data_IF_380441353999
#
_entry.id   IF_380441353999
#
_cell.length_a   1.000
_cell.length_b   1.000
_cell.length_c   1.000
_cell.angle_alpha   90.00
_cell.angle_beta   90.00
_cell.angle_gamma   90.00
#
_symmetry.space_group_name_H-M   'P 1'
#
loop_
_entity.id
_entity.type
_entity.pdbx_description
1 polymer ?
#
# COMPACT_ATOMS: atom_id res chain seq x y z
N UNK A 1 16.11 -5.59 13.34
CA UNK A 1 14.68 -5.33 12.68
C UNK A 1 13.80 -5.50 14.03
N UNK A 2 13.04 -3.83 14.38
CA UNK A 2 12.20 -4.55 15.94
C UNK A 2 10.85 -4.58 14.42
N UNK A 3 10.52 -5.69 15.30
CA UNK A 3 9.22 -6.33 15.16
C UNK A 3 8.22 -5.24 15.94
N UNK A 4 7.24 -4.08 14.78
CA UNK A 4 6.24 -3.67 14.88
C UNK A 4 4.74 -4.35 15.50
N UNK A 5 4.68 -3.80 16.46
CA UNK A 5 3.04 -4.23 17.03
C UNK A 5 2.14 -5.10 15.60
N UNK A 6 1.42 -5.77 15.77
CA UNK A 6 0.10 -6.50 14.45
C UNK A 6 -0.70 -5.21 14.07
N UNK A 7 -0.97 -4.03 15.43
CA UNK A 7 -2.14 -2.90 14.65
C UNK A 7 -1.44 -2.32 13.38
N UNK A 8 0.05 -2.05 13.76
CA UNK A 8 0.75 -1.06 12.66
C UNK A 8 1.53 -2.25 11.31
N UNK A 9 1.50 -3.51 11.52
CA UNK A 9 2.11 -4.50 10.47
C UNK A 9 0.92 -4.71 9.58
N UNK A 10 1.17 -4.22 8.10
CA UNK A 10 0.53 -5.34 7.21
C UNK A 10 -0.14 -6.86 7.42
N UNK A 11 -1.17 -6.72 7.42
CA UNK A 11 -1.66 -8.11 7.26
C UNK A 11 -1.83 -8.84 6.11
N UNK A 12 -0.29 -9.54 5.98
CA UNK A 12 -0.05 -10.46 4.58
C UNK A 12 -1.13 -11.78 4.99
N UNK A 13 -1.80 -11.99 6.26
CA UNK A 13 -2.23 -13.72 6.56
C UNK A 13 -3.88 -13.20 5.74
N UNK A 14 -4.22 -12.49 6.23
CA UNK A 14 -5.54 -11.84 5.52
C UNK A 14 -5.34 -12.16 4.13
N UNK A 15 -4.48 -11.02 3.93
CA UNK A 15 -4.20 -10.75 2.02
C UNK A 15 -3.79 -12.07 1.48
N UNK A 16 -3.30 -12.93 1.86
CA UNK A 16 -2.97 -14.08 1.39
C UNK A 16 -3.86 -15.38 0.96
N UNK A 17 -4.92 -15.20 2.47
CA UNK A 17 -5.94 -15.73 2.48
C UNK A 17 -7.02 -15.67 0.91
N UNK A 18 -7.04 -13.89 1.11
CA UNK A 18 -8.22 -13.82 0.40
C UNK A 18 -7.97 -13.84 -1.61
N UNK A 19 -6.33 -13.76 -1.61
CA UNK A 19 -5.52 -13.38 -2.93
C UNK A 19 -6.07 -14.34 -3.97
N UNK A 20 -6.42 -15.20 -4.18
CA UNK A 20 -6.59 -16.25 -4.92
C UNK A 20 -8.20 -15.92 -5.53
N UNK A 21 -9.03 -16.05 -4.79
CA UNK A 21 -10.43 -15.49 -4.63
C UNK A 21 -10.46 -14.09 -5.44
N UNK A 22 -9.57 -13.09 -5.28
CA UNK A 22 -9.90 -11.79 -5.85
C UNK A 22 -8.81 -11.45 -6.89
N UNK A 23 -8.41 -12.14 -7.15
CA UNK A 23 -7.34 -12.72 -8.62
C UNK A 23 -8.29 -13.60 -9.35
N UNK A 24 -8.90 -14.20 -9.57
CA UNK A 24 -10.02 -15.39 -10.06
C UNK A 24 -11.09 -14.30 -10.59
N UNK A 25 -11.86 -13.25 -9.35
CA UNK A 25 -12.80 -12.56 -9.81
C UNK A 25 -12.44 -11.56 -10.92
N UNK A 26 -11.41 -11.00 -10.53
CA UNK A 26 -10.68 -9.80 -11.76
C UNK A 26 -10.44 -10.42 -12.93
N UNK A 27 -9.80 -11.75 -12.98
CA UNK A 27 -9.27 -12.58 -14.22
C UNK A 27 -10.48 -12.96 -14.95
N UNK A 28 -11.97 -12.94 -14.49
CA UNK A 28 -13.13 -13.79 -14.61
C UNK A 28 -13.36 -12.69 -15.62
N UNK A 29 -13.70 -11.50 -14.87
CA UNK A 29 -14.34 -9.73 -15.12
C UNK A 29 -13.05 -9.29 -16.81
N UNK A 30 -11.77 -9.69 -16.74
CA UNK A 30 -11.14 -9.31 -17.37
C UNK A 30 -11.45 -9.91 -19.16
N UNK A 31 -11.41 -11.74 -18.81
CA UNK A 31 -12.35 -12.30 -20.26
C UNK A 31 -13.61 -12.05 -20.57
N UNK A 32 -14.01 -12.00 -19.70
CA UNK A 32 -15.32 -11.25 -19.56
C UNK A 32 -15.72 -9.87 -20.85
N UNK A 33 -15.27 -9.59 -20.88
CA UNK A 33 -14.80 -7.78 -21.20
C UNK A 33 -14.12 -8.08 -22.47
N UNK A 34 -12.73 -8.90 -22.50
CA UNK A 34 -12.30 -9.25 -23.72
C UNK A 34 -13.42 -10.30 -24.99
N UNK A 35 -14.31 -11.13 -24.32
CA UNK A 35 -15.02 -11.54 -25.13
C UNK A 35 -16.32 -11.22 -25.22
N UNK A 36 -17.17 -10.61 -24.67
CA UNK A 36 -18.10 -9.92 -24.46
C UNK A 36 -18.13 -8.30 -24.32
N UNK A 37 -17.49 -7.56 -23.69
CA UNK A 37 -17.79 -6.04 -23.51
C UNK A 37 -18.94 -6.14 -22.18
N UNK A 38 -18.50 -5.50 -21.69
CA UNK A 38 -19.33 -4.12 -20.61
C UNK A 38 -19.66 -3.21 -20.92
N UNK A 39 -20.50 -2.55 -21.88
CA UNK A 39 -20.99 -1.08 -22.18
C UNK A 39 -21.75 -0.46 -20.98
N UNK A 40 -22.32 -1.35 -20.69
CA UNK A 40 -23.44 -0.74 -19.25
C UNK A 40 -22.47 -0.96 -18.14
N UNK A 41 -21.40 -1.63 -18.07
CA UNK A 41 -21.28 -1.50 -16.76
C UNK A 41 -21.40 -2.33 -15.35
N UNK A 42 -22.51 -3.33 -16.27
CA UNK A 42 -23.42 -4.18 -15.26
C UNK A 42 -22.20 -5.27 -14.47
N UNK A 43 -21.52 -6.08 -15.24
CA UNK A 43 -20.33 -6.83 -14.64
C UNK A 43 -19.45 -5.77 -14.26
N UNK A 44 -18.90 -5.04 -14.20
CA UNK A 44 -18.26 -4.04 -13.09
C UNK A 44 -18.88 -3.77 -11.88
N UNK A 45 -20.13 -3.53 -11.82
CA UNK A 45 -21.23 -3.43 -10.95
C UNK A 45 -20.87 -4.18 -9.71
N UNK A 46 -20.78 -5.77 -10.57
CA UNK A 46 -21.20 -6.69 -9.86
C UNK A 46 -20.08 -7.16 -9.17
N UNK A 47 -18.41 -7.67 -9.52
CA UNK A 47 -17.34 -7.15 -9.44
C UNK A 47 -16.96 -6.59 -8.40
N UNK A 48 -17.42 -4.95 -8.45
CA UNK A 48 -17.64 -4.25 -7.33
C UNK A 48 -17.96 -3.83 -6.80
N UNK A 49 -19.19 -4.80 -6.52
CA UNK A 49 -20.28 -5.25 -4.65
C UNK A 49 -19.47 -6.27 -4.33
N UNK A 50 -19.05 -7.33 -5.19
CA UNK A 50 -18.43 -8.40 -4.81
C UNK A 50 -16.95 -8.50 -4.05
N UNK A 51 -16.43 -7.47 -4.27
CA UNK A 51 -15.01 -7.07 -3.88
C UNK A 51 -15.24 -6.63 -2.57
N UNK A 52 -15.91 -5.69 -3.02
CA UNK A 52 -16.62 -4.62 -1.63
C UNK A 52 -16.95 -5.73 -0.46
N UNK A 53 -17.64 -6.71 -0.31
CA UNK A 53 -18.07 -7.55 0.15
C UNK A 53 -17.16 -8.73 0.77
N UNK A 54 -16.24 -9.03 0.57
CA UNK A 54 -15.51 -9.74 0.82
C UNK A 54 -13.83 -9.10 1.25
N UNK A 55 -13.76 -7.77 0.99
CA UNK A 55 -12.68 -6.88 1.35
C UNK A 55 -12.73 -6.10 2.65
N UNK A 56 -14.57 -5.81 2.33
CA UNK A 56 -14.85 -5.18 3.10
C UNK A 56 -14.05 -3.38 3.02
N UNK A 57 -13.59 -3.26 1.36
CA UNK A 57 -13.11 -1.76 0.82
C UNK A 57 -14.14 -1.18 0.21
N UNK A 58 -13.77 0.37 0.14
CA UNK A 58 -14.41 0.96 -0.96
C UNK A 58 -13.60 0.70 -2.53
N UNK A 59 -14.20 -0.07 -3.28
CA UNK A 59 -14.13 -0.87 -4.43
C UNK A 59 -13.40 0.46 -5.55
N UNK A 60 -14.31 1.95 -5.08
CA UNK A 60 -14.42 2.53 -5.83
C UNK A 60 -13.01 3.25 -6.44
N UNK A 61 -11.53 3.71 -5.31
CA UNK A 61 -10.64 3.73 -5.15
C UNK A 61 -9.35 3.12 -5.82
N UNK A 62 -9.44 2.06 -7.05
CA UNK A 62 -9.22 1.07 -7.98
C UNK A 62 -10.02 0.85 -8.64
N UNK A 63 -8.48 1.32 -9.89
CA UNK A 63 -9.01 1.08 -11.49
C UNK A 63 -9.31 -0.53 -11.65
N UNK A 64 -10.43 -1.02 -11.80
CA UNK A 64 -10.42 -2.40 -12.31
C UNK A 64 -10.89 -2.47 -13.80
N UNK A 65 -10.29 -1.51 -14.13
CA UNK A 65 -10.82 -1.89 -16.20
C UNK A 65 -9.52 -1.03 -16.66
N UNK A 66 -8.39 -0.15 -16.14
CA UNK A 66 -7.05 0.17 -17.15
C UNK A 66 -5.99 -0.43 -16.31
N UNK A 67 -5.95 -1.38 -15.40
CA UNK A 67 -5.13 -2.35 -14.90
C UNK A 67 -3.95 -3.01 -15.26
N UNK A 68 -4.04 -2.80 -16.74
CA UNK A 68 -3.25 -2.80 -17.38
C UNK A 68 -2.19 -2.01 -17.97
N UNK A 69 -2.27 -0.84 -17.62
CA UNK A 69 -1.57 0.32 -17.28
C UNK A 69 -0.59 0.56 -16.31
N UNK A 70 -0.82 -0.24 -15.12
CA UNK A 70 -0.35 -0.25 -14.11
C UNK A 70 0.58 -1.26 -13.75
N UNK A 71 0.22 -1.99 -12.84
CA UNK A 71 1.39 -3.11 -12.71
C UNK A 71 0.88 -4.44 -12.86
N UNK A 72 -0.14 -4.71 -13.69
CA UNK A 72 -0.69 -6.18 -13.49
C UNK A 72 -2.09 -6.24 -12.26
N UNK A 73 -2.70 -7.52 -13.30
CA UNK A 73 -3.83 -7.94 -12.21
C UNK A 73 -3.06 -8.60 -10.96
N UNK A 74 -2.13 -8.83 -11.15
CA UNK A 74 -1.68 -9.89 -9.53
C UNK A 74 -1.39 -8.60 -8.55
N UNK A 75 -1.05 -7.33 -8.97
CA UNK A 75 -0.46 -6.36 -8.35
C UNK A 75 -1.75 -5.48 -7.82
N UNK A 76 -2.55 -5.57 -8.74
CA UNK A 76 -4.23 -4.81 -8.00
C UNK A 76 -4.56 -6.12 -7.19
N UNK A 77 -4.82 -7.34 -7.13
CA UNK A 77 -5.54 -7.87 -6.51
C UNK A 77 -4.84 -8.06 -4.99
N UNK A 78 -3.45 -8.20 -5.23
CA UNK A 78 -2.83 -7.93 -3.54
C UNK A 78 -2.97 -6.47 -2.87
N UNK A 79 -3.29 -4.79 -3.53
CA UNK A 79 -3.69 -4.40 -2.86
C UNK A 79 -5.32 -4.20 -2.51
N UNK A 80 -5.68 -4.54 -3.50
CA UNK A 80 -7.53 -5.38 -2.92
C UNK A 80 -7.35 -6.07 -1.67
N UNK A 81 -6.60 -6.99 -1.56
CA UNK A 81 -6.54 -7.89 -0.57
C UNK A 81 -5.93 -7.27 1.16
N UNK A 82 -5.02 -6.69 0.63
CA UNK A 82 -4.09 -6.03 1.91
C UNK A 82 -5.03 -4.97 2.70
N UNK A 83 -5.33 -5.22 3.84
CA UNK A 83 -6.17 -4.47 4.85
C UNK A 83 -5.55 -2.97 5.27
N UNK A 84 -6.72 -2.19 4.77
CA UNK A 84 -5.98 -0.39 5.45
C UNK A 84 -5.35 -0.43 6.65
N UNK A 85 -4.28 0.49 6.65
CA UNK A 85 -3.68 0.93 7.78
C UNK A 85 -4.92 2.19 8.49
N UNK A 86 -4.34 1.73 10.16
CA UNK A 86 -5.24 2.24 10.82
C UNK A 86 -5.11 4.09 11.83
N UNK A 87 -5.88 4.00 11.99
CA UNK A 87 -5.47 5.35 12.77
C UNK A 87 -5.11 4.67 14.72
N UNK A 88 -4.02 4.93 14.66
CA UNK A 88 -3.39 4.71 16.30
C UNK A 88 -2.91 5.87 16.79
N UNK A 89 -3.38 6.20 18.31
CA UNK A 89 -3.03 7.19 18.88
C UNK A 89 -1.71 7.25 19.56
N UNK A 90 -1.04 6.12 19.77
CA UNK A 90 -0.07 6.28 20.86
C UNK A 90 0.90 5.63 20.05
N UNK A 91 1.53 5.81 18.64
CA UNK A 91 2.88 5.57 18.02
C UNK A 91 3.73 5.97 19.00
N UNK A 92 4.62 5.29 19.03
CA UNK A 92 6.46 5.56 19.66
C UNK A 92 7.21 5.79 18.57
N UNK A 93 8.11 6.79 19.39
CA UNK A 93 9.35 7.03 18.26
C UNK A 93 9.86 6.31 17.92
N UNK A 94 10.13 4.78 18.37
CA UNK A 94 10.77 3.95 18.12
C UNK A 94 10.17 2.99 16.74
N UNK A 95 8.75 3.26 16.46
CA UNK A 95 7.88 2.34 15.74
C UNK A 95 7.85 3.25 14.51
N UNK A 96 7.75 4.48 14.58
CA UNK A 96 8.02 5.52 13.51
C UNK A 96 9.45 5.44 12.96
N UNK A 97 10.86 5.45 14.03
CA UNK A 97 11.95 4.91 13.06
C UNK A 97 11.43 3.64 12.36
N UNK A 98 11.50 2.55 13.13
CA UNK A 98 11.35 0.72 12.21
C UNK A 98 10.94 1.72 11.13
N UNK A 99 9.21 1.95 10.74
CA UNK A 99 8.57 2.30 9.28
C UNK A 99 9.12 2.82 8.53
N UNK A 100 10.06 4.36 8.50
CA UNK A 100 11.25 5.17 7.65
C UNK A 100 12.19 4.01 7.63
N UNK A 101 12.94 3.79 8.46
CA UNK A 101 13.61 2.56 7.98
C UNK A 101 13.14 1.38 7.34
N UNK A 102 12.28 1.20 6.88
CA UNK A 102 11.64 0.18 5.92
C UNK A 102 11.31 0.81 4.73
N UNK A 103 11.01 1.50 4.84
CA UNK A 103 10.61 2.48 3.51
C UNK A 103 11.71 2.50 2.57
N UNK A 104 12.81 3.34 3.35
CA UNK A 104 14.43 4.05 3.29
C UNK A 104 15.17 2.79 2.36
N UNK A 105 15.07 1.95 3.12
CA UNK A 105 16.20 0.90 2.81
C UNK A 105 15.27 -0.21 1.55
N UNK A 106 16.33 -0.31 0.28
CA UNK A 106 15.47 -0.41 -0.90
C UNK A 106 15.77 -2.25 -0.78
N UNK A 107 17.04 -2.95 0.13
CA UNK A 107 16.85 -4.36 0.09
C UNK A 107 15.86 -5.23 0.72
N UNK A 108 15.10 -4.22 0.99
CA UNK A 108 13.90 -5.39 2.44
C UNK A 108 13.56 -6.50 1.91
N UNK A 109 13.27 -6.46 0.40
CA UNK A 109 12.93 -7.59 -0.63
C UNK A 109 13.91 -8.82 -0.54
N UNK A 110 15.13 -9.08 0.14
CA UNK A 110 15.62 -9.79 0.02
C UNK A 110 15.49 -11.25 1.53
N UNK A 111 14.52 -10.88 1.98
CA UNK A 111 14.35 -11.77 3.04
C UNK A 111 13.27 -12.01 4.05
N UNK A 112 11.96 -12.52 2.77
CA UNK A 112 10.75 -13.27 3.41
C UNK A 112 11.34 -14.75 3.42
N UNK A 113 11.04 -15.44 4.04
CA UNK A 113 10.69 -16.74 3.55
C UNK A 113 9.61 -17.28 3.35
N UNK A 114 8.99 -16.64 3.20
CA UNK A 114 6.80 -16.48 2.73
C UNK A 114 7.23 -16.27 1.16
N UNK A 115 7.25 -17.07 0.07
CA UNK A 115 7.11 -16.36 -1.40
C UNK A 115 6.09 -15.43 -1.59
N UNK A 116 4.71 -15.63 -0.47
CA UNK A 116 3.74 -14.57 -1.63
C UNK A 116 4.29 -13.10 -0.80
N UNK A 117 4.88 -13.11 0.38
CA UNK A 117 5.56 -11.86 1.10
C UNK A 117 6.49 -11.35 0.38
N UNK A 118 7.26 -12.49 0.06
CA UNK A 118 8.70 -11.81 -0.91
C UNK A 118 8.12 -11.24 -2.37
N UNK A 119 6.67 -11.79 -3.09
CA UNK A 119 6.59 -11.21 -4.07
C UNK A 119 5.69 -10.06 -3.95
N UNK A 120 5.24 -9.37 -2.69
CA UNK A 120 4.68 -8.51 -2.38
C UNK A 120 4.88 -7.25 -1.24
N UNK A 121 5.91 -7.81 -0.72
CA UNK A 121 6.43 -6.63 0.11
C UNK A 121 6.74 -5.44 -0.53
N UNK A 122 6.81 -5.17 -1.71
CA UNK A 122 7.75 -3.90 -2.13
C UNK A 122 6.23 -2.91 -2.11
N UNK A 123 5.31 -3.84 -2.49
CA UNK A 123 3.57 -3.06 -2.19
C UNK A 123 3.52 -2.04 -0.95
N UNK A 124 4.50 -2.96 -0.08
CA UNK A 124 3.99 -2.09 1.54
C UNK A 124 5.21 -0.92 1.57
N UNK A 125 5.65 -0.38 1.23
CA UNK A 125 7.17 0.11 1.17
C UNK A 125 7.27 1.44 0.12
N UNK A 126 6.79 0.67 -1.42
CA UNK A 126 6.53 1.77 -2.24
C UNK A 126 6.20 3.02 -1.65
N UNK A 127 6.18 4.36 -2.95
CA UNK A 127 5.03 5.44 -2.47
C UNK A 127 3.92 4.97 -2.74
N UNK A 128 2.57 5.56 -2.20
CA UNK A 128 1.44 4.76 -2.06
C UNK A 128 1.01 3.84 -1.51
N UNK A 129 1.94 3.07 -1.34
CA UNK A 129 1.96 1.86 -0.68
C UNK A 129 1.42 2.00 0.87
N UNK A 130 1.45 0.16 1.88
CA UNK A 130 0.44 0.45 3.02
C UNK A 130 1.21 1.95 4.07
N UNK A 131 2.55 1.35 3.73
CA UNK A 131 3.58 2.33 4.95
C UNK A 131 3.50 3.85 4.64
N UNK A 132 3.17 4.34 3.59
CA UNK A 132 2.81 5.52 3.25
C UNK A 132 1.50 5.78 3.54
N UNK A 133 0.54 5.51 2.99
CA UNK A 133 -1.15 5.48 3.65
C UNK A 133 -1.10 5.71 5.02
N UNK A 134 -0.40 4.75 6.01
CA UNK A 134 0.17 4.76 7.69
C UNK A 134 0.37 6.16 8.00
N UNK A 135 1.32 6.78 7.41
CA UNK A 135 2.32 7.98 7.62
C UNK A 135 1.12 8.81 7.52
N UNK A 136 0.13 8.95 6.34
CA UNK A 136 -0.39 10.08 5.66
C UNK A 136 -1.86 9.93 6.36
N UNK A 137 -1.90 9.01 7.27
CA UNK A 137 -3.08 8.70 8.06
C UNK A 137 -2.77 9.29 9.13
N UNK A 138 -1.65 9.47 10.09
CA UNK A 138 -1.21 9.59 11.25
C UNK A 138 -0.44 10.36 11.23
N UNK A 139 0.31 11.20 10.69
CA UNK A 139 1.08 12.20 10.82
C UNK A 139 1.01 13.51 9.92
N UNK A 140 0.25 14.52 10.55
CA UNK A 140 0.27 15.69 9.86
C UNK A 140 0.94 16.11 8.88
N UNK A 141 2.27 15.90 9.49
CA UNK A 141 3.60 16.78 8.34
C UNK A 141 4.11 15.67 7.33
N UNK A 142 3.19 14.95 7.01
CA UNK A 142 3.40 14.08 6.03
C UNK A 142 3.64 14.23 4.54
N UNK A 143 4.51 13.92 3.56
CA UNK A 143 4.76 14.63 2.36
C UNK A 143 5.42 13.53 1.77
N UNK A 144 5.23 13.18 0.44
CA UNK A 144 6.11 12.17 -0.55
C UNK A 144 7.16 13.03 -0.72
N UNK A 145 7.51 14.22 -0.65
CA UNK A 145 8.96 14.66 -0.65
C UNK A 145 9.83 14.72 0.47
N UNK A 146 9.62 14.34 1.12
CA UNK A 146 10.06 13.19 2.84
C UNK A 146 11.25 12.11 2.50
N UNK A 147 10.53 11.54 1.20
CA UNK A 147 11.52 10.48 0.61
C UNK A 147 11.80 10.44 -0.55
N UNK A 148 11.71 11.45 -1.09
CA UNK A 148 12.12 12.20 -2.25
C UNK A 148 13.57 12.42 -2.73
N UNK A 149 13.87 13.26 -3.79
CA UNK A 149 14.94 14.06 -4.14
C UNK A 149 14.22 15.12 -3.98
N UNK A 150 14.89 16.17 -3.41
CA UNK A 150 14.44 17.46 -3.38
C UNK A 150 15.87 18.70 -3.93
N UNK A 151 15.11 19.75 -3.96
CA UNK A 151 16.32 20.68 -4.28
C UNK A 151 16.19 21.81 -3.47
N UNK A 152 17.53 21.83 -3.33
CA UNK A 152 17.90 23.67 -2.31
C UNK A 152 17.84 24.72 -2.91
N UNK A 153 17.71 25.58 -2.10
CA UNK A 153 17.55 26.99 -2.97
C UNK A 153 18.32 27.75 -3.94
N UNK A 154 19.67 26.51 -4.45
CA UNK A 154 21.03 27.01 -5.13
C UNK A 154 20.69 25.81 -5.80
N UNK A 155 19.62 24.84 -6.17
CA UNK A 155 19.28 24.01 -7.36
C UNK A 155 20.28 22.63 -7.12
N UNK A 156 20.47 22.63 -5.61
CA UNK A 156 21.72 20.98 -5.60
C UNK A 156 20.22 20.06 -5.25
N UNK A 157 20.67 18.84 -5.54
CA UNK A 157 19.87 17.86 -4.91
C UNK A 157 20.12 17.32 -3.81
N UNK A 158 19.23 16.88 -2.64
CA UNK A 158 19.68 16.35 -1.45
C UNK A 158 18.21 15.54 -1.03
N UNK A 159 18.71 14.33 -0.17
CA UNK A 159 17.68 13.38 -0.18
C UNK A 159 17.82 13.53 1.96
N UNK A 160 16.16 13.64 2.71
CA UNK A 160 16.49 13.58 3.95
C UNK A 160 17.27 12.19 3.95
N UNK A 161 17.90 12.38 5.66
CA UNK A 161 18.10 11.32 6.33
C UNK A 161 16.74 10.25 6.71
N UNK A 162 17.19 9.24 7.62
CA UNK A 162 16.09 8.88 8.36
C UNK A 162 15.96 9.35 9.52
N UNK A 163 16.75 10.26 10.34
CA UNK A 163 17.07 11.04 11.63
C UNK A 163 16.17 12.09 11.24
N UNK A 164 16.50 13.16 9.96
CA UNK A 164 15.37 14.41 9.80
C UNK A 164 14.28 13.85 9.23
N UNK A 165 13.56 12.47 8.44
CA UNK A 165 12.50 12.21 8.35
C UNK A 165 11.62 11.94 9.27
N UNK A 166 11.99 11.62 10.56
CA UNK A 166 11.64 11.08 11.90
C UNK A 166 11.01 12.21 12.48
N UNK A 167 12.08 13.41 12.64
CA UNK A 167 12.25 14.51 13.23
C UNK A 167 10.98 15.93 12.66
N UNK A 168 10.58 15.78 11.45
CA UNK A 168 9.81 16.10 10.42
C UNK A 168 8.29 15.56 11.00
N UNK A 169 7.99 14.28 10.51
CA UNK A 169 6.70 13.22 11.16
C UNK A 169 6.76 13.86 12.63
N UNK A 170 7.64 13.86 13.26
CA UNK A 170 7.41 13.76 14.84
C UNK A 170 6.87 14.93 15.29
N UNK A 171 7.34 16.30 15.06
CA UNK A 171 6.49 17.78 15.17
C UNK A 171 5.31 17.68 15.46
N UNK A 172 4.38 17.22 15.50
CA UNK A 172 2.68 17.23 15.69
C UNK A 172 2.34 15.97 15.26
N UNK A 173 2.09 15.48 16.35
CA UNK A 173 0.93 14.32 16.75
C UNK A 173 -0.14 14.69 15.94
N UNK A 174 -1.18 13.97 15.40
CA UNK A 174 -2.39 14.20 14.97
C UNK A 174 -3.36 13.98 16.88
N UNK A 175 -4.30 15.02 17.67
CA UNK A 175 -4.60 14.81 18.42
C UNK A 175 -5.58 13.92 18.13
#
# INVERSE_FOLDING_TARGET
MNKLRTEIEPDFETAQQLYPTVLELIANYTRFCDELGDEDSVEYQKLSEKLTQITHKDISQYDLWEWWEAEGIENLSFDICLPEPKIIKDISKQELTEIVQRIKKSDFTAQHENDFIHSFYIRTVFPGGYFYNFLKLNFKKFRHSLFQSNKDLNGKYFEYSTEEIIEQLWIEKSE
#
